data_IF_763896172202
#
_entry.id   IF_763896172202
#
_cell.length_a   1.000
_cell.length_b   1.000
_cell.length_c   1.000
_cell.angle_alpha   90.00
_cell.angle_beta   90.00
_cell.angle_gamma   90.00
#
_symmetry.space_group_name_H-M   'P 1'
#
loop_
_entity.id
_entity.type
_entity.pdbx_description
1 polymer ?
#
# COMPACT_ATOMS: atom_id res chain seq x y z
N UNK A 1 18.24 -30.19 27.60
CA UNK A 1 18.17 -29.34 26.53
C UNK A 1 18.80 -27.79 26.65
N UNK A 2 19.67 -27.46 25.95
CA UNK A 2 20.68 -26.48 26.10
C UNK A 2 19.52 -25.29 25.19
N UNK A 3 19.42 -24.06 25.92
CA UNK A 3 18.92 -23.00 25.30
C UNK A 3 20.29 -22.48 24.67
N UNK A 4 19.79 -21.75 23.21
CA UNK A 4 20.76 -21.03 22.46
C UNK A 4 21.48 -19.86 22.84
N UNK A 5 22.56 -19.49 23.16
CA UNK A 5 22.58 -18.47 23.55
C UNK A 5 22.30 -16.54 22.60
N UNK A 6 21.29 -15.82 23.51
CA UNK A 6 20.93 -14.65 22.74
C UNK A 6 22.48 -13.78 22.12
N UNK A 7 22.74 -13.97 20.90
CA UNK A 7 23.76 -13.24 20.49
C UNK A 7 23.14 -11.59 20.13
N UNK A 8 23.34 -10.75 21.35
CA UNK A 8 23.54 -9.25 21.52
C UNK A 8 23.62 -8.73 20.17
N UNK A 9 22.69 -8.05 19.94
CA UNK A 9 22.87 -7.51 18.20
C UNK A 9 24.23 -6.86 18.10
N UNK A 10 24.58 -6.60 16.72
CA UNK A 10 25.85 -6.46 16.52
C UNK A 10 25.94 -5.04 16.79
N UNK A 11 26.84 -4.02 17.13
CA UNK A 11 27.15 -2.39 17.23
C UNK A 11 26.24 -1.93 15.77
N UNK A 12 26.73 -2.31 14.77
CA UNK A 12 26.15 -2.58 13.29
C UNK A 12 24.79 -2.38 12.76
N UNK A 13 24.37 -3.28 14.14
CA UNK A 13 22.70 -3.41 14.08
C UNK A 13 21.71 -2.10 14.66
N UNK A 14 22.72 -2.05 15.83
CA UNK A 14 22.17 -1.08 16.73
C UNK A 14 22.56 0.60 16.07
N UNK A 15 23.69 0.81 15.17
CA UNK A 15 23.89 1.79 14.69
C UNK A 15 22.72 1.93 13.53
N UNK A 16 22.51 1.46 12.88
CA UNK A 16 21.87 1.30 11.41
C UNK A 16 19.72 1.22 12.58
N UNK A 17 19.96 0.95 13.38
CA UNK A 17 18.44 1.26 13.96
C UNK A 17 18.45 2.48 14.79
N UNK A 18 19.86 3.22 15.21
CA UNK A 18 19.82 4.74 15.36
C UNK A 18 20.16 5.55 14.08
N UNK A 19 20.71 5.18 13.52
CA UNK A 19 20.57 5.82 12.27
C UNK A 19 18.91 6.35 11.07
N UNK A 20 18.24 5.23 11.44
CA UNK A 20 16.80 5.29 11.11
C UNK A 20 15.94 5.86 11.96
N UNK A 21 16.27 5.79 13.83
CA UNK A 21 15.47 6.91 14.27
C UNK A 21 15.94 8.20 14.47
N UNK A 22 17.56 8.46 14.13
CA UNK A 22 17.29 9.79 13.40
C UNK A 22 17.18 10.36 12.51
N UNK A 23 17.14 9.63 11.56
CA UNK A 23 16.45 10.43 10.19
C UNK A 23 15.04 10.29 10.25
N UNK A 24 14.20 9.21 10.92
CA UNK A 24 12.18 9.67 11.02
C UNK A 24 12.44 10.58 12.07
N UNK A 25 12.97 10.85 12.94
CA UNK A 25 13.21 12.40 13.86
C UNK A 25 13.36 13.42 13.08
N UNK A 26 14.19 13.88 11.98
CA UNK A 26 14.55 14.86 10.44
C UNK A 26 13.43 14.79 10.02
N UNK A 27 12.99 13.96 9.60
CA UNK A 27 11.46 13.95 8.46
C UNK A 27 10.81 14.26 9.35
N UNK A 28 10.29 13.62 10.43
CA UNK A 28 9.12 14.59 11.38
C UNK A 28 9.07 15.93 11.77
N UNK A 29 10.52 16.52 12.17
CA UNK A 29 10.52 17.63 12.43
C UNK A 29 10.33 18.62 10.85
N UNK A 30 11.40 17.99 10.17
CA UNK A 30 11.24 19.11 8.58
C UNK A 30 9.25 19.03 8.42
N UNK A 31 8.66 17.59 8.06
CA UNK A 31 7.26 17.87 7.56
C UNK A 31 6.63 18.81 8.76
N UNK A 32 6.63 18.46 9.69
CA UNK A 32 6.04 19.24 10.78
C UNK A 32 6.83 21.50 10.65
N UNK A 33 7.41 20.97 10.42
CA UNK A 33 8.26 22.59 10.08
C UNK A 33 7.97 23.01 8.68
N UNK A 34 7.49 22.11 7.96
CA UNK A 34 6.73 22.76 6.17
C UNK A 34 5.09 22.71 6.42
N UNK A 35 4.63 22.14 7.40
CA UNK A 35 3.06 22.12 7.19
C UNK A 35 2.87 23.01 8.37
N UNK A 36 3.88 23.96 8.56
CA UNK A 36 3.18 25.56 8.91
C UNK A 36 2.53 24.99 10.51
N UNK A 37 2.28 24.04 11.13
CA UNK A 37 2.12 23.77 11.92
C UNK A 37 2.67 25.20 13.20
N UNK A 38 2.57 26.36 13.82
CA UNK A 38 2.34 27.05 14.20
C UNK A 38 1.70 26.80 15.58
N UNK A 39 2.36 26.13 16.55
CA UNK A 39 1.37 26.04 18.25
C UNK A 39 0.81 26.90 17.90
N UNK A 40 0.90 28.38 17.71
CA UNK A 40 0.06 29.00 18.07
C UNK A 40 -1.04 29.13 16.91
N UNK A 41 -1.14 28.96 15.72
CA UNK A 41 -2.21 28.61 14.94
C UNK A 41 -3.42 27.56 15.22
N UNK A 42 -2.29 26.38 15.68
CA UNK A 42 -2.59 25.22 16.45
C UNK A 42 -4.02 25.71 17.73
N UNK A 43 -2.97 26.25 18.28
CA UNK A 43 -4.13 26.86 19.77
C UNK A 43 -5.03 27.84 19.37
N UNK A 44 -5.13 28.56 18.31
CA UNK A 44 -5.78 29.31 17.68
C UNK A 44 -7.24 28.63 16.92
N UNK A 45 -6.91 27.54 16.69
CA UNK A 45 -8.28 26.75 16.03
C UNK A 45 -8.93 26.63 17.18
N UNK A 46 -10.73 26.94 17.01
CA UNK A 46 -11.31 27.03 17.60
C UNK A 46 -12.09 25.39 17.53
N UNK A 47 -11.56 24.51 18.08
CA UNK A 47 -12.01 23.13 18.17
C UNK A 47 -13.44 23.12 18.09
N UNK A 48 -14.21 23.61 19.08
CA UNK A 48 -15.24 23.78 19.35
C UNK A 48 -16.59 23.91 18.25
N UNK A 49 -15.97 24.43 17.13
CA UNK A 49 -16.27 24.75 15.77
C UNK A 49 -16.24 23.89 14.88
N UNK A 50 -15.39 22.76 15.38
CA UNK A 50 -15.36 21.20 14.16
C UNK A 50 -16.17 20.38 14.83
N UNK A 51 -17.45 20.35 14.23
CA UNK A 51 -18.45 19.43 14.66
C UNK A 51 -18.59 18.31 13.32
N UNK A 52 -17.96 17.47 13.23
CA UNK A 52 -18.09 16.89 11.99
C UNK A 52 -19.11 16.34 12.05
N UNK A 53 -19.88 15.71 10.71
CA UNK A 53 -20.80 14.86 10.55
C UNK A 53 -20.76 13.87 10.85
N UNK A 54 -21.53 12.72 11.79
CA UNK A 54 -20.71 12.09 12.66
C UNK A 54 -21.37 10.49 11.78
N UNK A 55 -22.19 10.73 10.29
CA UNK A 55 -22.52 10.36 9.97
C UNK A 55 -21.95 9.35 8.42
N UNK A 56 -21.35 10.68 8.35
CA UNK A 56 -19.72 10.89 7.04
C UNK A 56 -18.61 10.19 7.48
N UNK A 57 -18.68 10.78 8.58
CA UNK A 57 -17.22 10.49 9.50
C UNK A 57 -17.34 8.81 9.71
N UNK A 58 -18.69 7.99 10.24
CA UNK A 58 -18.83 6.70 10.27
C UNK A 58 -18.86 5.97 8.81
N UNK A 59 -19.69 6.57 7.38
CA UNK A 59 -19.08 5.88 6.85
C UNK A 59 -17.89 6.19 5.88
N UNK A 60 -16.95 6.97 6.28
CA UNK A 60 -15.81 7.03 5.51
C UNK A 60 -15.22 5.45 6.39
N UNK A 61 -14.74 5.45 7.97
CA UNK A 61 -14.37 4.65 8.91
C UNK A 61 -15.24 3.09 8.34
N UNK A 62 -16.38 3.42 7.76
CA UNK A 62 -16.60 1.90 7.47
C UNK A 62 -15.92 1.13 5.99
N UNK A 63 -15.95 2.00 4.95
CA UNK A 63 -15.45 2.17 3.82
C UNK A 63 -14.00 1.64 3.74
N UNK A 64 -12.92 2.41 4.92
CA UNK A 64 -11.91 2.08 5.41
C UNK A 64 -11.87 0.93 5.75
N UNK A 65 -12.89 0.10 6.45
CA UNK A 65 -12.46 -1.06 7.34
C UNK A 65 -13.08 -2.13 5.85
N UNK A 66 -13.92 -1.63 5.17
CA UNK A 66 -14.21 -2.59 4.08
C UNK A 66 -12.90 -2.73 2.85
N UNK A 67 -11.94 -1.69 2.49
CA UNK A 67 -10.84 -1.81 2.20
C UNK A 67 -9.72 -2.32 2.72
N UNK A 68 -9.43 -2.53 3.38
CA UNK A 68 -8.95 -3.18 4.41
C UNK A 68 -9.25 -4.55 4.48
N UNK A 69 -10.06 -4.75 4.61
CA UNK A 69 -10.42 -6.27 4.30
C UNK A 69 -10.68 -6.94 3.43
N UNK A 70 -10.72 -5.87 2.19
CA UNK A 70 -11.26 -6.55 0.61
C UNK A 70 -9.19 -6.79 0.45
N UNK A 71 -8.25 -6.25 0.77
CA UNK A 71 -6.93 -5.91 0.33
C UNK A 71 -5.99 -7.58 1.11
N UNK A 72 -7.08 -8.00 2.28
CA UNK A 72 -6.70 -9.45 2.90
C UNK A 72 -7.37 -10.03 1.95
N UNK A 73 -8.54 -10.19 1.54
CA UNK A 73 -8.71 -11.24 0.57
C UNK A 73 -8.02 -11.39 -0.61
N UNK A 74 -7.53 -9.93 -1.58
CA UNK A 74 -6.93 -9.65 -2.47
C UNK A 74 -6.14 -10.34 -2.43
N UNK A 75 -4.81 -10.43 -1.15
CA UNK A 75 -3.50 -11.09 -0.42
C UNK A 75 -3.98 -13.12 -0.79
N UNK A 76 -4.94 -13.34 0.29
CA UNK A 76 -5.08 -14.36 0.16
C UNK A 76 -5.64 -14.93 -1.75
N UNK A 77 -6.42 -14.46 -2.14
CA UNK A 77 -6.50 -14.66 -3.61
C UNK A 77 -5.28 -14.85 -4.50
N UNK A 78 -4.56 -14.28 -4.53
CA UNK A 78 -3.42 -13.90 -4.94
C UNK A 78 -2.18 -15.13 -4.46
N UNK A 79 -2.27 -15.75 -2.89
CA UNK A 79 -1.80 -16.51 -2.82
C UNK A 79 -2.24 -18.18 -3.33
N UNK A 80 -3.66 -17.89 -3.40
CA UNK A 80 -4.33 -19.40 -4.40
C UNK A 80 -3.84 -19.46 -5.46
N UNK A 81 -3.85 -18.19 -6.26
CA UNK A 81 -3.78 -18.27 -7.90
C UNK A 81 -2.55 -18.64 -7.82
N UNK A 82 -1.17 -18.35 -6.98
CA UNK A 82 0.25 -18.86 -7.39
C UNK A 82 0.33 -20.22 -6.86
N UNK A 83 -0.60 -20.75 -6.94
CA UNK A 83 -0.55 -22.53 -6.17
C UNK A 83 -0.13 -22.23 -4.75
N UNK A 84 -0.70 -21.68 -3.69
CA UNK A 84 -0.46 -22.24 -2.33
C UNK A 84 -1.69 -22.36 -1.97
N UNK A 85 -2.10 -22.46 -0.32
CA UNK A 85 -2.91 -23.13 0.34
C UNK A 85 -3.95 -22.52 0.13
N UNK A 86 -5.82 -22.36 -0.20
CA UNK A 86 -6.53 -22.16 0.00
C UNK A 86 -6.82 -21.71 1.87
N UNK A 87 -6.57 -19.89 1.39
CA UNK A 87 -7.04 -19.21 2.88
C UNK A 87 -8.15 -18.86 2.69
N UNK A 88 -9.63 -19.06 3.67
CA UNK A 88 -10.74 -18.74 3.75
C UNK A 88 -10.32 -16.90 4.12
N UNK A 89 -11.26 -16.30 3.73
CA UNK A 89 -11.09 -14.64 3.74
C UNK A 89 -11.07 -14.37 5.75
N UNK A 90 -11.96 -15.06 6.68
CA UNK A 90 -12.35 -14.99 7.75
C UNK A 90 -10.92 -15.34 8.74
N UNK A 91 -9.92 -16.32 7.44
CA UNK A 91 -8.53 -16.64 8.29
C UNK A 91 -7.51 -15.08 7.81
N UNK A 92 -7.91 -15.16 6.14
CA UNK A 92 -6.83 -13.94 5.89
C UNK A 92 -6.69 -12.55 6.65
N UNK A 93 -7.97 -12.11 6.98
CA UNK A 93 -8.14 -10.69 7.28
C UNK A 93 -6.75 -10.68 8.90
N UNK A 94 -7.13 -11.09 9.68
CA UNK A 94 -6.43 -11.06 10.90
C UNK A 94 -5.02 -11.85 11.03
N UNK A 95 -4.91 -12.67 9.64
CA UNK A 95 -3.72 -12.82 9.69
C UNK A 95 -2.82 -11.38 8.51
N UNK A 96 -3.48 -10.46 7.95
CA UNK A 96 -2.92 -9.42 7.41
C UNK A 96 -3.14 -8.59 8.23
N UNK A 97 -3.84 -8.35 9.12
CA UNK A 97 -4.10 -7.11 9.77
C UNK A 97 -3.08 -7.07 11.03
N UNK A 98 -2.58 -8.55 11.41
CA UNK A 98 -1.41 -8.46 12.09
C UNK A 98 -0.04 -7.95 11.45
N UNK A 99 0.10 -8.77 10.54
CA UNK A 99 1.26 -8.07 9.89
C UNK A 99 1.50 -7.12 9.34
N UNK A 100 0.22 -6.11 8.91
CA UNK A 100 0.54 -5.03 8.86
C UNK A 100 0.90 -3.98 10.01
N UNK A 101 0.88 -4.14 10.98
CA UNK A 101 1.41 -4.20 12.46
C UNK A 101 3.00 -3.63 12.10
N UNK A 102 3.60 -4.75 10.94
CA UNK A 102 4.80 -4.61 10.81
C UNK A 102 5.91 -3.38 10.36
N UNK A 103 4.82 -2.65 9.24
CA UNK A 103 4.72 -1.28 8.57
C UNK A 103 5.30 -0.30 9.47
N UNK A 104 4.68 -0.30 10.73
CA UNK A 104 5.62 1.00 11.76
C UNK A 104 6.60 0.51 12.57
N UNK A 105 7.16 -0.93 12.02
CA UNK A 105 8.92 -1.20 12.34
C UNK A 105 9.85 -0.66 11.15
N UNK A 106 10.76 0.01 11.31
CA UNK A 106 12.02 0.13 10.67
C UNK A 106 11.76 -0.40 9.62
N UNK A 107 12.11 -0.38 8.34
CA UNK A 107 12.62 -0.99 7.19
C UNK A 107 11.68 -1.47 6.47
N UNK A 108 10.14 -1.31 6.30
CA UNK A 108 9.03 -2.15 5.59
C UNK A 108 9.03 -3.48 5.25
N UNK A 109 10.16 -4.31 5.68
CA UNK A 109 10.10 -5.57 5.07
C UNK A 109 9.24 -6.60 6.55
N UNK A 110 9.40 -6.20 7.51
CA UNK A 110 8.69 -6.69 8.74
C UNK A 110 7.23 -7.01 8.53
N UNK A 111 6.67 -6.66 7.47
CA UNK A 111 4.99 -6.49 6.94
C UNK A 111 4.89 -7.88 6.16
N UNK A 112 5.83 -7.76 5.22
CA UNK A 112 5.90 -8.81 4.39
C UNK A 112 6.27 -10.39 5.10
N UNK A 113 7.65 -10.38 5.89
CA UNK A 113 8.19 -11.37 7.06
C UNK A 113 7.19 -11.93 7.88
N UNK A 114 6.21 -11.05 8.38
CA UNK A 114 5.73 -11.65 9.03
C UNK A 114 4.38 -12.10 8.79
N UNK A 115 3.64 -12.07 7.71
CA UNK A 115 2.85 -12.16 6.71
C UNK A 115 3.13 -13.77 6.11
N UNK A 116 4.47 -14.04 5.89
CA UNK A 116 5.00 -15.31 5.54
C UNK A 116 4.68 -16.07 6.49
N UNK A 117 5.43 -15.35 7.79
CA UNK A 117 5.64 -16.51 8.85
C UNK A 117 3.78 -16.56 9.22
N UNK A 118 3.24 -15.99 9.34
CA UNK A 118 2.07 -16.07 9.51
C UNK A 118 1.02 -17.02 8.77
N UNK A 119 1.31 -17.24 7.58
CA UNK A 119 0.65 -17.51 6.27
C UNK A 119 1.36 -19.41 6.71
N UNK A 120 2.45 -19.63 7.01
CA UNK A 120 2.77 -20.77 7.41
C UNK A 120 2.30 -21.72 8.07
N UNK A 121 1.74 -21.10 9.00
CA UNK A 121 1.00 -21.59 9.94
C UNK A 121 -0.05 -22.17 9.76
N UNK A 122 -0.78 -21.57 8.31
CA UNK A 122 -2.29 -22.29 7.37
C UNK A 122 -1.79 -23.12 6.30
N UNK A 123 -0.65 -23.81 6.19
CA UNK A 123 -0.06 -24.40 5.38
C UNK A 123 0.43 -23.70 4.01
N UNK A 124 0.66 -22.50 3.67
CA UNK A 124 0.93 -22.31 2.75
C UNK A 124 2.97 -21.45 3.12
N UNK A 125 3.85 -22.25 2.03
CA UNK A 125 4.97 -22.26 1.88
C UNK A 125 5.37 -20.14 1.65
N UNK A 126 6.33 -20.46 2.59
CA UNK A 126 6.63 -18.85 3.12
C UNK A 126 6.83 -17.72 2.06
N UNK A 127 7.32 -18.26 0.95
CA UNK A 127 7.89 -17.64 -0.65
C UNK A 127 6.77 -18.24 -1.24
N UNK A 128 5.75 -18.48 -1.49
CA UNK A 128 4.55 -18.42 -1.91
C UNK A 128 3.78 -16.88 -1.34
N UNK A 129 3.13 -16.75 0.22
CA UNK A 129 3.33 -15.82 0.97
C UNK A 129 3.71 -14.32 0.29
N UNK A 130 4.87 -14.27 0.82
CA UNK A 130 6.16 -13.53 0.48
C UNK A 130 6.15 -12.82 -1.47
N UNK A 131 5.57 -13.85 -2.03
CA UNK A 131 5.69 -13.50 -3.24
C UNK A 131 4.04 -12.95 -3.57
N UNK A 132 3.01 -13.36 -3.49
CA UNK A 132 1.45 -12.77 -2.96
C UNK A 132 1.71 -11.10 -2.37
N UNK A 133 2.39 -11.27 -1.17
CA UNK A 133 2.73 -9.66 -0.67
C UNK A 133 3.07 -8.91 -1.78
N UNK A 134 4.52 -9.65 -1.98
CA UNK A 134 5.26 -8.52 -2.94
C UNK A 134 4.56 -7.93 -4.43
N UNK A 135 3.85 -9.08 -5.01
CA UNK A 135 3.17 -8.51 -6.11
C UNK A 135 1.93 -7.77 -6.36
N UNK A 136 1.10 -7.89 -5.10
CA UNK A 136 -0.11 -7.29 -4.75
C UNK A 136 0.26 -6.20 -4.14
N UNK A 137 1.61 -6.10 -3.39
CA UNK A 137 2.15 -4.26 -3.26
C UNK A 137 2.77 -3.22 -4.28
N UNK A 138 3.03 -4.34 -5.57
CA UNK A 138 3.29 -4.10 -7.05
C UNK A 138 1.74 -3.29 -7.40
N UNK A 139 1.25 -4.18 -7.71
CA UNK A 139 -0.31 -3.86 -8.17
C UNK A 139 -0.92 -3.09 -7.33
N UNK A 140 -0.80 -2.95 -6.13
CA UNK A 140 -1.54 -1.54 -4.71
C UNK A 140 -1.22 -0.49 -5.62
N UNK A 141 0.60 0.14 -6.00
CA UNK A 141 1.25 0.68 -6.23
C UNK A 141 0.60 1.25 -7.85
N UNK A 142 0.72 -0.19 -8.64
CA UNK A 142 -0.10 0.58 -10.06
C UNK A 142 -1.21 1.11 -9.98
N UNK A 143 -2.45 0.54 -9.38
CA UNK A 143 -3.72 1.13 -8.88
C UNK A 143 -3.87 2.45 -8.47
N UNK A 144 -3.00 2.87 -7.51
CA UNK A 144 -2.55 4.22 -6.34
C UNK A 144 -2.35 5.14 -7.69
N UNK A 145 -1.08 4.73 -8.11
CA UNK A 145 -0.55 5.63 -9.53
C UNK A 145 -1.86 5.96 -10.17
N UNK A 146 -2.58 5.26 -10.88
CA UNK A 146 -3.99 5.37 -12.15
C UNK A 146 -4.60 6.06 -11.70
N UNK A 147 -5.11 6.06 -10.13
CA UNK A 147 -5.82 6.88 -9.42
C UNK A 147 -5.16 8.35 -9.10
N UNK A 148 -4.10 8.42 -9.02
CA UNK A 148 -3.32 9.64 -8.77
C UNK A 148 -2.89 10.35 -10.24
N UNK A 149 -3.39 9.68 -10.90
CA UNK A 149 -3.26 10.00 -12.30
C UNK A 149 -4.57 10.86 -12.97
N UNK A 150 -5.31 10.60 -12.16
CA UNK A 150 -7.06 11.23 -12.42
C UNK A 150 -6.76 13.00 -12.21
N UNK A 151 -5.89 13.48 -12.06
CA UNK A 151 -5.50 14.71 -11.49
C UNK A 151 -5.33 15.55 -13.02
N UNK A 152 -4.57 14.63 -14.01
CA UNK A 152 -4.52 14.93 -15.27
C UNK A 152 -5.79 15.44 -15.98
N UNK A 153 -7.16 14.95 -15.70
CA UNK A 153 -8.07 15.28 -16.08
C UNK A 153 -8.57 16.48 -16.09
N UNK A 154 -8.58 16.48 -14.88
CA UNK A 154 -9.07 18.23 -14.46
C UNK A 154 -7.96 19.18 -14.03
N UNK A 155 -6.72 19.01 -14.74
CA UNK A 155 -5.57 19.79 -14.65
C UNK A 155 -5.53 20.76 -15.58
N UNK A 156 -5.37 22.24 -15.63
CA UNK A 156 -5.14 22.93 -16.99
C UNK A 156 -3.91 22.09 -17.60
N UNK A 157 -3.90 22.24 -19.12
CA UNK A 157 -3.36 21.53 -19.77
C UNK A 157 -1.34 22.39 -19.90
N UNK A 158 -1.14 23.24 -19.29
CA UNK A 158 -0.28 24.18 -18.77
C UNK A 158 0.38 23.50 -17.60
N UNK A 159 -0.53 22.82 -16.81
CA UNK A 159 0.29 22.15 -15.73
C UNK A 159 0.42 20.66 -15.59
N UNK A 160 0.19 19.93 -16.88
CA UNK A 160 0.15 18.79 -16.74
C UNK A 160 2.10 18.48 -17.48
N UNK A 161 2.73 18.77 -16.40
CA UNK A 161 4.26 18.58 -16.75
C UNK A 161 4.79 16.91 -17.02
N UNK A 162 6.25 17.41 -17.75
CA UNK A 162 6.95 15.90 -18.38
C UNK A 162 6.56 14.72 -17.88
N UNK A 163 6.56 15.00 -15.80
CA UNK A 163 6.84 13.59 -15.36
C UNK A 163 5.17 13.01 -14.86
N UNK A 164 4.13 13.78 -15.15
CA UNK A 164 2.92 13.23 -15.40
C UNK A 164 2.50 12.38 -16.59
N UNK A 165 3.51 12.74 -18.08
CA UNK A 165 3.11 12.12 -19.27
C UNK A 165 3.53 10.54 -18.73
N UNK A 166 5.09 11.10 -18.27
CA UNK A 166 6.19 9.68 -18.20
C UNK A 166 5.57 8.39 -17.35
N UNK A 167 4.98 9.34 -15.98
CA UNK A 167 3.95 8.60 -15.04
C UNK A 167 2.58 7.74 -16.05
N UNK A 168 2.08 8.54 -16.67
CA UNK A 168 0.92 7.73 -17.46
C UNK A 168 1.15 6.96 -18.67
N UNK A 169 2.40 7.29 -19.00
CA UNK A 169 3.47 6.33 -20.15
C UNK A 169 3.74 4.97 -19.22
N UNK A 170 4.13 4.98 -18.49
CA UNK A 170 4.54 3.47 -17.14
C UNK A 170 3.35 2.71 -16.67
N UNK A 171 2.47 3.70 -16.50
CA UNK A 171 1.46 2.98 -16.15
C UNK A 171 0.04 2.02 -17.21
N UNK A 172 0.58 2.89 -18.51
CA UNK A 172 -0.17 2.52 -20.01
C UNK A 172 0.92 1.10 -20.08
N UNK A 173 2.18 1.10 -20.04
CA UNK A 173 2.94 0.19 -20.54
C UNK A 173 2.49 -0.94 -19.69
N UNK A 174 2.89 -0.99 -18.11
CA UNK A 174 2.75 -1.79 -17.16
C UNK A 174 1.29 -2.88 -17.20
N UNK A 175 -0.02 -1.65 -17.41
CA UNK A 175 -1.09 -2.51 -17.84
C UNK A 175 -0.57 -3.26 -19.37
N UNK A 176 -0.51 -2.96 -20.12
CA UNK A 176 -0.03 -3.75 -21.84
C UNK A 176 0.53 -4.78 -21.31
N UNK A 177 1.72 -5.15 -20.74
CA UNK A 177 2.39 -6.03 -20.18
C UNK A 177 2.08 -6.80 -19.18
N UNK A 178 0.83 -6.18 -18.82
CA UNK A 178 -0.21 -7.58 -17.94
C UNK A 178 -0.99 -7.84 -18.86
N UNK A 179 -1.89 -7.08 -19.67
CA UNK A 179 -2.99 -7.66 -20.75
C UNK A 179 -2.12 -8.67 -21.52
N UNK A 180 -1.13 -8.31 -22.59
CA UNK A 180 -0.38 -9.12 -23.15
C UNK A 180 -0.06 -10.90 -23.13
N UNK A 181 -0.38 -11.87 -23.35
CA UNK A 181 -0.35 -12.92 -22.84
C UNK A 181 1.12 -13.39 -22.82
N UNK A 182 1.85 -13.19 -23.61
CA UNK A 182 3.34 -13.37 -23.79
C UNK A 182 4.57 -13.11 -22.81
N UNK A 183 3.90 -11.38 -23.18
CA UNK A 183 4.72 -10.81 -21.94
C UNK A 183 4.73 -10.95 -20.68
N UNK A 184 3.22 -11.19 -19.80
CA UNK A 184 2.64 -11.72 -18.82
C UNK A 184 3.36 -12.66 -18.38
N UNK A 185 3.53 -14.13 -19.64
CA UNK A 185 4.28 -15.35 -19.24
C UNK A 185 5.72 -15.19 -18.62
N UNK A 186 6.53 -14.11 -19.43
CA UNK A 186 7.77 -14.19 -19.97
C UNK A 186 8.07 -13.27 -17.89
N UNK A 187 7.61 -12.30 -17.64
CA UNK A 187 7.23 -11.91 -16.66
C UNK A 187 6.78 -13.33 -15.47
N UNK A 188 5.66 -14.03 -15.66
CA UNK A 188 5.32 -15.21 -14.55
C UNK A 188 7.02 -15.76 -14.43
N UNK A 189 7.59 -15.99 -15.65
CA UNK A 189 8.70 -17.33 -15.66
C UNK A 189 10.06 -16.75 -14.84
N UNK A 190 9.96 -15.34 -15.61
CA UNK A 190 11.42 -14.41 -14.53
C UNK A 190 10.70 -14.50 -13.18
N UNK A 191 9.73 -14.25 -12.69
CA UNK A 191 9.21 -14.15 -11.43
C UNK A 191 9.78 -15.35 -10.72
N UNK A 192 8.97 -16.65 -11.27
CA UNK A 192 9.03 -18.10 -10.59
C UNK A 192 10.52 -18.42 -10.96
N UNK A 193 11.24 -17.91 -11.56
CA UNK A 193 12.74 -18.47 -11.83
C UNK A 193 13.94 -17.96 -10.38
N UNK A 194 12.88 -16.52 -10.05
CA UNK A 194 13.86 -15.60 -8.86
C UNK A 194 13.56 -16.72 -7.78
N UNK A 195 12.16 -16.75 -7.72
CA UNK A 195 11.70 -17.71 -6.56
C UNK A 195 11.84 -19.00 -6.32
N UNK A 196 12.51 -19.65 -7.40
CA UNK A 196 12.71 -21.36 -7.68
C UNK A 196 11.47 -21.85 -7.17
N UNK A 197 10.73 -21.49 -7.88
CA UNK A 197 9.05 -22.37 -8.02
C UNK A 197 8.78 -22.53 -9.05
N UNK A 198 7.88 -23.47 -9.27
CA UNK A 198 7.26 -23.65 -10.78
C UNK A 198 5.63 -22.54 -10.63
N UNK A 199 5.40 -22.31 -11.56
CA UNK A 199 4.65 -21.51 -12.04
C UNK A 199 3.06 -22.59 -12.16
N UNK A 200 2.16 -22.06 -11.61
CA UNK A 200 1.24 -22.78 -12.00
C UNK A 200 0.38 -22.74 -13.37
N UNK A 201 0.21 -24.53 -13.62
CA UNK A 201 -0.29 -23.97 -15.39
C UNK A 201 -1.20 -23.03 -15.30
N UNK A 202 -2.34 -23.06 -15.01
CA UNK A 202 -3.57 -22.18 -14.59
C UNK A 202 -2.93 -20.44 -15.28
N UNK A 203 -2.33 -20.25 -14.15
CA UNK A 203 -1.82 -18.71 -14.55
C UNK A 203 -1.74 -18.09 -15.90
N UNK A 204 -2.62 -16.94 -16.48
CA UNK A 204 -2.77 -16.60 -17.30
C UNK A 204 -2.75 -15.15 -17.17
N UNK A 205 -2.50 -14.52 -18.44
CA UNK A 205 -2.82 -12.94 -17.88
C UNK A 205 -4.06 -12.32 -18.02
N UNK A 206 -5.63 -13.22 -17.49
CA UNK A 206 -6.05 -12.66 -17.13
C UNK A 206 -6.20 -12.93 -15.62
N UNK A 207 -5.70 -13.18 -14.96
CA UNK A 207 -5.21 -13.32 -13.44
C UNK A 207 -4.75 -12.00 -13.25
N UNK A 208 -4.10 -11.60 -13.83
CA UNK A 208 -3.31 -10.45 -13.41
C UNK A 208 -3.88 -9.21 -14.06
N UNK A 209 -4.68 -9.17 -15.00
CA UNK A 209 -5.62 -7.81 -15.09
C UNK A 209 -7.04 -8.11 -14.13
N UNK A 210 -7.28 -9.41 -13.90
CA UNK A 210 -8.47 -9.56 -12.83
C UNK A 210 -8.11 -8.91 -11.46
N UNK A 211 -6.40 -9.28 -11.06
CA UNK A 211 -5.79 -8.56 -9.76
C UNK A 211 -5.74 -7.34 -9.89
N UNK A 212 -5.12 -6.48 -11.08
CA UNK A 212 -4.84 -5.03 -10.73
C UNK A 212 -6.26 -4.40 -10.69
N UNK A 213 -7.21 -4.90 -11.91
CA UNK A 213 -9.09 -4.34 -11.43
C UNK A 213 -9.78 -4.47 -10.33
N UNK A 214 -8.92 -5.61 -9.77
CA UNK A 214 -9.56 -5.42 -8.11
C UNK A 214 -8.42 -4.81 -6.82
N UNK A 215 -7.69 -4.68 -6.97
CA UNK A 215 -6.55 -3.44 -6.54
C UNK A 215 -7.08 -2.07 -6.73
N UNK A 216 -7.26 -2.04 -7.97
CA UNK A 216 -7.87 -0.38 -8.58
C UNK A 216 -9.45 -0.36 -7.83
N UNK A 217 -10.28 -1.31 -7.80
CA UNK A 217 -11.52 -1.14 -7.57
C UNK A 217 -11.12 -0.64 -5.73
N UNK A 218 -10.38 -1.44 -5.10
CA UNK A 218 -9.69 -1.46 -3.75
C UNK A 218 -9.62 0.35 -3.15
N UNK A 219 -8.71 0.67 -4.72
CA UNK A 219 -8.05 1.77 -3.88
C UNK A 219 -9.14 2.97 -4.40
N UNK A 220 -10.04 2.72 -5.30
CA UNK A 220 -11.14 3.42 -5.38
C UNK A 220 -12.17 3.37 -4.46
N UNK A 221 -12.42 2.51 -3.73
CA UNK A 221 -12.67 2.58 -2.28
C UNK A 221 -12.12 3.44 -1.07
N UNK A 222 -10.72 2.97 -0.81
CA UNK A 222 -9.94 3.99 -0.21
C UNK A 222 -10.22 5.81 -0.62
N UNK A 223 -10.04 5.63 -1.84
CA UNK A 223 -10.08 7.19 -2.35
C UNK A 223 -11.22 7.95 -1.65
N UNK A 224 -12.37 7.12 -2.25
CA UNK A 224 -13.11 7.64 -1.53
C UNK A 224 -13.99 7.76 -0.44
N UNK A 225 -13.29 6.58 0.93
CA UNK A 225 -13.68 6.66 2.34
C UNK A 225 -12.66 8.10 2.40
N UNK A 226 -11.50 8.73 1.92
CA UNK A 226 -10.75 9.63 2.15
C UNK A 226 -12.08 11.07 1.80
N UNK A 227 -12.32 10.93 0.91
CA UNK A 227 -12.92 11.89 0.10
C UNK A 227 -14.21 12.65 0.88
N UNK A 228 -14.98 11.37 1.55
CA UNK A 228 -15.93 11.27 2.40
C UNK A 228 -15.80 11.32 4.04
N UNK A 229 -14.54 11.51 4.31
CA UNK A 229 -13.68 11.83 5.66
C UNK A 229 -13.80 13.35 5.58
N UNK A 230 -13.21 14.20 4.09
CA UNK A 230 -13.02 15.36 4.09
C UNK A 230 -14.26 16.14 4.12
N UNK A 231 -15.54 15.34 3.30
CA UNK A 231 -16.54 16.02 3.52
C UNK A 231 -17.39 15.96 4.59
N UNK A 232 -17.07 14.77 5.80
CA UNK A 232 -17.65 15.38 7.10
C UNK A 232 -16.81 16.29 7.99
N UNK A 233 -15.93 17.08 7.53
CA UNK A 233 -15.47 18.27 8.44
C UNK A 233 -16.20 19.42 7.31
N UNK A 234 -17.65 19.47 6.70
CA UNK A 234 -18.10 20.11 5.94
C UNK A 234 -17.38 20.94 5.08
N UNK A 235 -15.91 20.69 4.25
CA UNK A 235 -15.36 20.73 3.00
C UNK A 235 -15.72 20.30 2.23
N UNK A 236 -16.20 21.52 1.23
CA UNK A 236 -16.81 21.20 -0.23
C UNK A 236 -15.54 20.97 -1.17
N UNK A 237 -15.21 19.97 -1.74
CA UNK A 237 -14.10 19.79 -2.56
C UNK A 237 -14.42 18.68 -3.56
N UNK A 238 -14.20 18.85 -5.06
CA UNK A 238 -14.58 18.00 -6.22
C UNK A 238 -13.84 15.98 -5.65
N UNK A 239 -14.36 15.34 -6.27
CA UNK A 239 -14.02 14.09 -5.83
C UNK A 239 -12.47 13.59 -6.37
N UNK A 240 -12.05 14.25 -7.77
CA UNK A 240 -11.29 13.76 -8.29
C UNK A 240 -9.78 14.30 -7.78
N UNK A 241 -9.78 15.91 -8.27
CA UNK A 241 -9.11 16.30 -6.72
C UNK A 241 -8.25 15.72 -5.51
N UNK A 242 -9.71 15.47 -5.17
CA UNK A 242 -9.05 14.86 -3.63
C UNK A 242 -8.86 13.27 -3.75
N UNK A 243 -9.12 12.47 -4.46
CA UNK A 243 -9.14 11.20 -4.67
C UNK A 243 -7.35 10.88 -5.12
N UNK A 244 -7.20 12.20 -5.91
CA UNK A 244 -5.73 12.08 -7.12
C UNK A 244 -4.56 12.32 -6.11
N UNK A 245 -5.11 13.20 -5.53
CA UNK A 245 -4.03 14.06 -4.31
C UNK A 245 -3.73 13.03 -3.00
N UNK A 246 -4.60 11.83 -2.57
CA UNK A 246 -4.70 10.69 -1.77
C UNK A 246 -3.87 9.72 -1.98
N UNK A 247 -4.33 9.65 -3.27
CA UNK A 247 -3.74 8.23 -4.27
C UNK A 247 -1.87 8.64 -4.26
N UNK A 248 -1.65 10.09 -4.94
CA UNK A 248 -0.01 10.04 -5.14
C UNK A 248 0.34 10.45 -3.65
N UNK A 249 0.20 11.06 -3.06
CA UNK A 249 0.49 11.34 -1.16
C UNK A 249 1.18 9.79 -1.33
N UNK A 250 0.23 8.79 -0.85
CA UNK A 250 0.28 7.09 -0.79
C UNK A 250 1.48 6.76 -1.72
N UNK A 251 1.84 6.85 -3.03
CA UNK A 251 2.78 6.59 -3.59
C UNK A 251 4.15 7.16 -3.79
N UNK A 252 3.90 8.30 -3.51
CA UNK A 252 5.10 9.22 -2.92
C UNK A 252 5.66 8.92 -1.98
N UNK A 253 4.94 8.20 -0.39
CA UNK A 253 5.32 8.25 0.60
C UNK A 253 5.55 7.02 1.03
N UNK A 254 5.09 5.88 -0.22
CA UNK A 254 5.83 4.52 -0.47
C UNK A 254 6.96 4.29 -1.25
N UNK A 255 7.28 5.52 -1.64
CA UNK A 255 8.30 5.12 -2.38
C UNK A 255 9.71 6.22 -1.81
N UNK A 256 9.41 7.00 -0.96
CA UNK A 256 10.34 7.58 0.27
C UNK A 256 10.31 5.98 1.28
N UNK A 257 11.60 5.13 0.87
CA UNK A 257 12.10 3.66 1.80
C UNK A 257 12.69 4.61 2.77
N UNK A 258 13.14 5.52 3.39
CA UNK A 258 14.13 5.86 4.47
C UNK A 258 13.36 5.99 5.76
N UNK A 259 11.80 6.55 5.58
CA UNK A 259 11.20 6.78 6.70
C UNK A 259 9.89 5.41 6.96
N UNK A 260 9.88 5.18 8.00
CA UNK A 260 8.89 4.32 8.60
C UNK A 260 7.21 4.66 8.30
N UNK A 261 6.49 3.48 7.60
CA UNK A 261 5.17 3.91 7.46
C UNK A 261 5.21 5.13 6.06
N UNK A 262 5.95 5.67 5.31
CA UNK A 262 6.17 6.47 4.82
C UNK A 262 6.00 7.73 5.03
N UNK A 263 6.06 9.37 4.13
CA UNK A 263 6.09 10.55 4.47
C UNK A 263 4.54 11.21 4.82
N UNK A 264 3.65 10.64 5.31
CA UNK A 264 2.45 11.11 5.01
C UNK A 264 1.23 10.17 5.01
#
# INVERSE_FOLDING_TARGET
MARPPYRGGSLKTWLIRMGQLALTALVTWYVVGRVGLDWTEFQRLDLAEWQPNLVLLAASAAMLLSAMFMNAALWARVVRDLGGAHIPVKQAVPLFMIANLGRYLPGKVWQIAGLAALASSRGVRPITATGAAVLGQGLSILAATSIGLGALLTAPEESVGHWGMIAAALVALAVLLIAIPPSFRAGARLWFRIVRTEAPPQLASVHGLQWLALYTLNWGVLALSFWVLVASFGVSAPIVPVASAFAAAYVVGYLFIPAPAGVG
#
